data_IF_150895239279
#
_entry.id   IF_150895239279
#
_cell.length_a   1.000
_cell.length_b   1.000
_cell.length_c   1.000
_cell.angle_alpha   90.00
_cell.angle_beta   90.00
_cell.angle_gamma   90.00
#
_symmetry.space_group_name_H-M   'P 1'
#
loop_
_entity.id
_entity.type
_entity.pdbx_description
1 polymer ?
#
# COMPACT_ATOMS: atom_id res chain seq x y z
N UNK A 1 5.26 4.22 -23.81
CA UNK A 1 4.09 3.78 -22.54
C UNK A 1 5.29 2.22 -21.85
N UNK A 2 5.85 2.61 -20.89
CA UNK A 2 6.60 2.65 -19.93
C UNK A 2 5.63 1.63 -18.91
N UNK A 3 5.16 0.25 -18.55
CA UNK A 3 4.57 -0.21 -18.02
C UNK A 3 5.05 0.07 -16.20
N UNK A 4 4.28 0.61 -15.39
CA UNK A 4 4.62 0.59 -14.27
C UNK A 4 5.03 -0.89 -13.58
N UNK A 5 5.92 -1.01 -13.21
CA UNK A 5 6.10 -2.62 -12.48
C UNK A 5 5.49 -2.71 -11.46
N UNK A 6 4.57 -3.92 -11.44
CA UNK A 6 3.51 -4.39 -10.51
C UNK A 6 4.74 -5.16 -10.37
N UNK A 7 5.36 -5.94 -8.94
CA UNK A 7 5.99 -6.30 -8.02
C UNK A 7 5.12 -7.80 -7.92
N UNK A 8 5.59 -8.43 -9.06
CA UNK A 8 4.75 -9.65 -9.47
C UNK A 8 5.43 -10.71 -8.12
N UNK A 9 4.42 -11.53 -7.16
CA UNK A 9 4.26 -12.63 -6.08
C UNK A 9 5.42 -13.28 -7.35
N UNK A 10 6.55 -14.10 -6.52
CA UNK A 10 6.99 -15.37 -7.55
C UNK A 10 6.36 -16.51 -6.61
N UNK A 11 6.14 -17.09 -7.70
CA UNK A 11 5.19 -18.89 -7.24
C UNK A 11 5.97 -19.78 -6.89
N UNK A 12 7.62 -19.86 -7.49
CA UNK A 12 8.76 -20.38 -7.04
C UNK A 12 9.58 -20.00 -5.74
N UNK A 13 9.98 -20.97 -4.93
CA UNK A 13 10.64 -20.42 -3.80
C UNK A 13 12.20 -20.13 -4.04
N UNK A 14 12.25 -19.15 -3.70
CA UNK A 14 13.66 -18.01 -3.20
C UNK A 14 14.45 -18.80 -3.51
N UNK A 15 15.92 -18.14 -4.77
CA UNK A 15 16.72 -18.53 -5.16
C UNK A 15 17.71 -17.89 -4.74
N UNK A 16 17.61 -16.89 -4.02
CA UNK A 16 18.78 -15.62 -3.72
C UNK A 16 18.27 -15.14 -2.33
N UNK A 17 18.73 -14.57 -1.63
CA UNK A 17 18.36 -13.81 -0.45
C UNK A 17 17.88 -12.68 -0.60
N UNK A 18 17.82 -12.04 -1.87
CA UNK A 18 17.22 -10.85 -2.24
C UNK A 18 16.41 -10.87 -3.41
N UNK A 19 15.54 -12.43 -3.06
CA UNK A 19 14.31 -12.27 -4.17
C UNK A 19 13.80 -11.85 -3.76
N UNK A 20 12.38 -11.20 -4.31
CA UNK A 20 11.30 -10.66 -3.97
C UNK A 20 10.02 -11.48 -3.35
N UNK A 21 9.46 -11.29 -2.24
CA UNK A 21 8.21 -11.65 -1.62
C UNK A 21 7.36 -13.34 -3.02
N UNK A 22 7.71 -14.28 -2.39
CA UNK A 22 6.96 -15.37 -3.23
C UNK A 22 5.40 -14.88 -2.65
N UNK A 23 4.30 -15.57 -3.34
CA UNK A 23 3.14 -15.80 -2.63
C UNK A 23 2.58 -16.24 -1.83
N UNK A 24 3.36 -17.38 -1.39
CA UNK A 24 3.29 -17.85 -0.17
C UNK A 24 3.60 -17.32 1.59
N UNK A 25 4.92 -16.27 1.03
CA UNK A 25 5.40 -15.49 1.73
C UNK A 25 4.41 -14.45 2.17
N UNK A 26 3.58 -13.89 1.15
CA UNK A 26 2.29 -12.66 1.55
C UNK A 26 1.90 -13.09 2.40
N UNK A 27 1.01 -14.55 2.22
CA UNK A 27 0.06 -15.57 3.02
C UNK A 27 0.62 -15.72 4.29
N UNK A 28 1.91 -16.01 4.43
CA UNK A 28 2.47 -16.36 5.75
C UNK A 28 2.47 -14.44 6.61
N UNK A 29 2.68 -13.91 5.75
CA UNK A 29 2.56 -12.09 6.27
C UNK A 29 1.42 -11.86 7.12
N UNK A 30 -0.02 -12.38 6.33
CA UNK A 30 -1.41 -12.04 6.33
C UNK A 30 -1.64 -12.93 7.53
N UNK A 31 -1.49 -14.15 7.28
CA UNK A 31 -1.84 -14.86 8.67
C UNK A 31 -1.04 -14.54 10.00
N UNK A 32 -0.14 -14.22 9.96
CA UNK A 32 0.88 -13.55 11.24
C UNK A 32 -0.07 -12.58 11.48
N UNK A 33 0.11 -11.14 11.64
CA UNK A 33 -0.70 -10.36 11.38
C UNK A 33 -2.06 -10.38 11.94
N UNK A 34 -2.65 -11.51 11.64
CA UNK A 34 -4.33 -11.36 11.44
C UNK A 34 -4.55 -12.60 12.73
N UNK A 35 -3.57 -13.46 13.06
CA UNK A 35 -3.33 -14.34 13.88
C UNK A 35 -2.89 -13.30 15.78
N UNK A 36 -2.22 -12.45 15.14
CA UNK A 36 -1.33 -11.36 16.06
C UNK A 36 -2.77 -10.10 16.60
N UNK A 37 -4.24 -10.48 15.80
CA UNK A 37 -4.97 -9.62 16.26
C UNK A 37 -4.66 -8.10 15.29
N UNK A 38 -3.70 -7.98 14.60
CA UNK A 38 -3.76 -6.98 13.50
C UNK A 38 -4.01 -6.86 12.48
N UNK A 39 -4.57 -7.98 11.82
CA UNK A 39 -5.26 -7.31 10.47
C UNK A 39 -6.65 -7.57 11.19
N UNK A 40 -7.77 -6.87 10.31
CA UNK A 40 -8.99 -6.91 10.34
C UNK A 40 -9.61 -6.76 8.97
N UNK A 41 -11.06 -7.08 8.75
CA UNK A 41 -11.70 -7.11 7.45
C UNK A 41 -11.45 -5.35 6.54
N UNK A 42 -11.13 -4.47 7.86
CA UNK A 42 -10.99 -3.18 7.30
C UNK A 42 -9.68 -2.63 7.16
N UNK A 43 -8.74 -3.71 7.44
CA UNK A 43 -7.46 -3.21 7.09
C UNK A 43 -6.77 -3.02 6.12
N UNK A 44 -6.35 -2.49 5.58
CA UNK A 44 -5.90 -2.32 4.23
C UNK A 44 -4.29 -1.94 4.41
N UNK A 45 -3.65 -3.49 3.29
CA UNK A 45 -2.02 -3.43 3.85
C UNK A 45 -1.35 -2.45 2.04
N UNK A 46 -0.87 -1.19 2.70
CA UNK A 46 -0.21 -0.35 1.98
C UNK A 46 1.59 -0.87 1.38
N UNK A 47 1.85 -1.36 1.75
CA UNK A 47 2.84 -1.66 1.06
C UNK A 47 3.29 -3.41 2.16
N UNK A 48 4.10 -4.05 1.19
CA UNK A 48 4.07 -5.84 2.01
C UNK A 48 5.45 -5.88 0.97
N UNK A 49 6.68 -5.55 1.36
CA UNK A 49 8.13 -6.04 1.19
C UNK A 49 8.92 -6.54 1.80
N UNK A 50 9.70 -7.40 0.85
CA UNK A 50 11.13 -8.42 1.91
C UNK A 50 11.87 -7.01 2.67
N UNK A 51 12.24 -7.53 3.71
CA UNK A 51 13.01 -6.69 4.58
C UNK A 51 14.78 -7.05 3.93
N UNK A 52 15.30 -6.70 3.40
CA UNK A 52 16.33 -7.18 2.78
C UNK A 52 17.50 -7.71 3.92
N UNK A 53 17.93 -8.98 3.76
CA UNK A 53 19.19 -9.33 4.77
C UNK A 53 20.19 -7.85 4.77
N UNK A 54 21.07 -8.19 5.96
CA UNK A 54 21.77 -7.51 6.65
C UNK A 54 23.13 -7.97 5.33
N UNK A 55 23.68 -6.37 4.68
CA UNK A 55 25.03 -6.74 3.68
C UNK A 55 25.70 -8.14 4.08
N UNK A 56 26.38 -8.13 5.19
CA UNK A 56 27.23 -8.93 5.36
C UNK A 56 26.59 -10.58 5.38
N UNK A 57 25.36 -10.62 5.84
CA UNK A 57 25.16 -11.71 5.54
C UNK A 57 24.78 -12.61 4.01
N UNK A 58 24.08 -11.41 2.80
CA UNK A 58 23.92 -11.02 1.50
C UNK A 58 25.33 -11.53 1.06
N UNK A 59 26.83 -11.20 1.39
CA UNK A 59 27.68 -10.87 1.03
C UNK A 59 28.08 -12.53 1.56
N UNK A 60 27.90 -12.93 2.49
CA UNK A 60 28.84 -14.10 2.98
C UNK A 60 27.59 -15.68 2.45
N UNK A 61 26.44 -15.29 2.23
CA UNK A 61 25.71 -16.24 1.80
C UNK A 61 26.24 -17.08 0.55
N UNK A 62 25.66 -18.10 0.37
CA UNK A 62 26.34 -19.29 -0.85
C UNK A 62 24.95 -20.47 -1.05
N UNK A 63 24.76 -20.39 -2.40
CA UNK A 63 24.01 -21.67 -2.94
C UNK A 63 23.49 -22.68 -1.92
N UNK A 64 22.18 -23.25 -1.26
CA UNK A 64 22.01 -23.84 -0.40
C UNK A 64 21.87 -23.53 1.11
N UNK A 65 22.72 -22.45 1.31
CA UNK A 65 22.35 -21.88 2.75
C UNK A 65 20.90 -21.52 2.93
N UNK A 66 20.52 -21.67 3.88
CA UNK A 66 19.43 -21.23 4.79
C UNK A 66 19.04 -19.51 4.28
N UNK A 67 17.69 -19.22 3.84
CA UNK A 67 17.66 -17.86 2.97
C UNK A 67 16.98 -17.26 4.71
N UNK A 68 17.40 -16.15 5.14
CA UNK A 68 16.37 -14.88 6.31
C UNK A 68 15.47 -14.54 5.78
N UNK A 69 14.13 -14.66 6.11
CA UNK A 69 13.02 -14.17 4.94
C UNK A 69 12.49 -13.23 6.10
N UNK A 70 12.07 -11.79 6.37
CA UNK A 70 11.19 -10.86 6.52
C UNK A 70 10.71 -10.02 6.12
N UNK A 71 9.77 -9.88 6.33
CA UNK A 71 8.56 -8.55 5.33
C UNK A 71 8.66 -7.16 6.45
N UNK A 72 8.77 -6.16 5.75
CA UNK A 72 8.11 -5.28 6.51
C UNK A 72 6.95 -4.53 5.63
N UNK A 73 5.77 -4.47 6.99
CA UNK A 73 4.64 -3.97 6.04
C UNK A 73 4.14 -2.65 6.47
N UNK A 74 3.33 -2.23 5.84
CA UNK A 74 2.84 -0.65 5.65
C UNK A 74 1.34 -1.17 5.56
N UNK A 75 0.49 -0.90 6.71
CA UNK A 75 -1.01 -1.19 7.08
C UNK A 75 -1.63 0.82 7.10
N UNK A 76 -2.84 0.47 6.64
CA UNK A 76 -3.85 1.57 6.51
C UNK A 76 -5.26 1.13 7.57
N UNK A 77 -5.41 1.41 8.79
CA UNK A 77 -6.61 1.41 9.65
C UNK A 77 -7.15 2.42 9.94
N UNK A 78 -8.16 2.36 9.75
CA UNK A 78 -9.44 4.05 10.63
C UNK A 78 -8.49 5.37 10.16
N UNK A 79 -7.71 5.39 9.22
CA UNK A 79 -6.88 6.50 8.89
C UNK A 79 -5.55 6.84 9.52
N UNK A 80 -5.41 5.81 10.35
CA UNK A 80 -3.82 5.57 11.04
C UNK A 80 -3.13 4.44 10.03
N UNK A 81 -1.81 5.04 10.32
CA UNK A 81 -0.37 4.12 9.45
C UNK A 81 -0.28 3.34 10.78
N UNK A 82 0.09 2.04 10.46
CA UNK A 82 0.62 1.10 11.08
C UNK A 82 2.10 0.50 10.43
N UNK A 83 3.05 0.22 10.85
CA UNK A 83 4.47 -0.68 10.68
C UNK A 83 4.33 -1.83 11.22
N UNK A 84 4.45 -2.73 10.73
CA UNK A 84 4.97 -4.10 11.10
C UNK A 84 6.23 -4.97 10.71
N UNK A 85 6.85 -5.75 11.25
CA UNK A 85 7.88 -6.54 11.04
C UNK A 85 7.67 -7.75 11.13
N UNK A 86 7.71 -8.93 9.99
CA UNK A 86 7.29 -10.28 10.23
C UNK A 86 8.42 -10.74 9.90
N UNK A 87 8.74 -12.21 11.01
CA UNK A 87 9.79 -13.28 10.54
C UNK A 87 8.54 -13.78 9.78
N UNK A 88 8.84 -14.25 8.45
CA UNK A 88 8.31 -15.46 7.44
C UNK A 88 8.57 -16.59 7.71
N UNK A 89 9.43 -17.17 7.98
CA UNK A 89 9.81 -18.33 8.06
C UNK A 89 10.05 -18.94 9.45
N UNK A 90 10.10 -18.28 10.49
CA UNK A 90 9.30 -18.50 11.50
C UNK A 90 8.08 -18.04 11.75
N UNK A 91 7.38 -17.91 11.08
CA UNK A 91 6.11 -17.32 11.40
C UNK A 91 5.50 -16.56 12.55
N UNK A 92 6.21 -15.68 12.91
CA UNK A 92 6.10 -14.80 13.86
C UNK A 92 6.48 -13.27 13.63
N UNK A 93 5.63 -12.62 14.41
CA UNK A 93 5.50 -10.82 14.88
C UNK A 93 6.95 -10.65 15.34
N UNK A 94 7.76 -9.99 14.50
CA UNK A 94 8.98 -9.09 15.19
C UNK A 94 8.04 -8.09 15.91
N UNK A 95 7.93 -7.21 15.11
CA UNK A 95 7.83 -5.95 15.73
C UNK A 95 6.14 -5.29 14.97
N UNK A 96 5.04 -4.33 15.87
CA UNK A 96 4.30 -3.72 15.69
C UNK A 96 4.22 -2.60 16.12
N UNK A 97 3.61 -1.55 15.11
CA UNK A 97 4.04 0.08 16.02
C UNK A 97 3.31 1.17 14.78
N UNK A 98 2.06 1.88 15.70
CA UNK A 98 1.84 2.95 15.17
C UNK A 98 2.61 4.07 14.59
N UNK A 99 2.57 4.50 13.24
CA UNK A 99 3.63 5.71 12.99
C UNK A 99 2.43 7.23 12.96
N UNK A 100 2.75 7.47 14.06
CA UNK A 100 1.99 8.70 14.14
C UNK A 100 2.19 10.03 13.23
N UNK A 101 1.91 10.99 13.00
CA UNK A 101 2.28 12.04 11.74
C UNK A 101 2.51 11.78 10.74
N UNK A 102 2.46 10.28 10.44
CA UNK A 102 2.88 9.68 8.68
C UNK A 102 1.74 9.13 8.23
N UNK A 103 1.55 9.32 6.95
CA UNK A 103 0.80 9.26 5.91
C UNK A 103 1.37 7.81 5.16
N UNK A 104 0.46 6.79 5.50
CA UNK A 104 0.69 5.35 4.22
C UNK A 104 0.63 6.01 2.68
N UNK A 105 1.41 4.98 2.22
CA UNK A 105 1.21 5.40 0.56
C UNK A 105 -0.36 5.02 0.25
N UNK A 106 -0.46 6.25 -0.76
CA UNK A 106 -1.80 6.72 -1.47
C UNK A 106 -1.79 5.16 -1.89
N UNK A 107 -3.73 4.70 -2.30
CA UNK A 107 -4.05 3.32 -2.22
C UNK A 107 -4.42 3.37 -3.38
N UNK A 108 -3.92 2.12 -4.88
CA UNK A 108 -4.89 1.83 -5.66
C UNK A 108 -6.62 1.69 -5.84
N UNK A 109 -6.87 1.45 -4.56
CA UNK A 109 -8.76 1.75 -4.48
C UNK A 109 -8.99 3.55 -4.11
N UNK A 110 -7.94 4.06 -3.76
CA UNK A 110 -8.22 5.52 -3.14
C UNK A 110 -8.21 6.61 -4.26
N UNK A 111 -7.45 5.99 -5.45
CA UNK A 111 -7.14 6.71 -6.91
C UNK A 111 -8.36 6.30 -7.60
N UNK A 112 -8.83 5.10 -7.90
CA UNK A 112 -9.45 4.58 -9.04
C UNK A 112 -10.98 4.27 -7.99
N UNK A 113 -11.51 3.85 -6.96
CA UNK A 113 -12.82 4.66 -6.10
C UNK A 113 -13.40 5.59 -6.13
N UNK A 114 -12.18 7.16 -5.87
CA UNK A 114 -12.83 8.07 -6.34
C UNK A 114 -13.41 8.31 -7.20
N UNK A 115 -13.30 7.81 -8.83
CA UNK A 115 -14.56 8.69 -9.56
C UNK A 115 -15.85 8.87 -9.14
N UNK A 116 -16.21 7.54 -8.18
CA UNK A 116 -17.91 7.57 -8.07
C UNK A 116 -17.82 8.39 -7.15
N UNK A 117 -17.35 8.60 -5.93
CA UNK A 117 -17.10 9.67 -4.63
C UNK A 117 -17.35 10.81 -5.70
N UNK A 118 -16.58 11.02 -6.07
CA UNK A 118 -16.36 13.06 -6.62
C UNK A 118 -18.22 13.14 -7.21
N UNK A 119 -18.27 12.10 -8.22
CA UNK A 119 -19.15 12.29 -9.31
C UNK A 119 -20.49 12.31 -8.43
N UNK A 120 -20.71 11.76 -7.36
CA UNK A 120 -21.70 11.78 -6.25
C UNK A 120 -22.27 13.40 -5.75
N UNK A 121 -20.97 14.08 -5.67
CA UNK A 121 -20.93 15.18 -5.03
C UNK A 121 -21.68 16.59 -5.96
N UNK A 122 -23.02 17.10 -5.97
CA UNK A 122 -23.52 17.81 -6.61
C UNK A 122 -22.81 19.25 -6.57
N UNK A 123 -22.08 19.56 -6.05
CA UNK A 123 -21.31 20.94 -6.43
C UNK A 123 -20.36 20.20 -7.36
N UNK A 124 -20.06 19.14 -7.85
CA UNK A 124 -18.88 18.62 -8.97
C UNK A 124 -19.70 18.31 -10.29
N UNK A 125 -21.23 17.63 -9.57
CA UNK A 125 -22.27 17.25 -11.06
C UNK A 125 -22.55 18.78 -11.74
N UNK A 126 -22.96 19.76 -10.88
CA UNK A 126 -23.05 21.24 -11.77
C UNK A 126 -22.43 21.92 -12.13
N UNK A 127 -20.71 21.70 -11.57
CA UNK A 127 -19.77 22.52 -12.29
C UNK A 127 -19.71 21.52 -13.86
N UNK A 128 -19.77 20.27 -13.78
CA UNK A 128 -19.81 19.67 -15.05
C UNK A 128 -20.97 19.59 -16.24
N UNK A 129 -21.87 19.53 -15.70
CA UNK A 129 -22.78 20.60 -16.26
C UNK A 129 -22.92 21.82 -16.94
N UNK A 130 -21.84 23.08 -16.54
CA UNK A 130 -21.69 24.14 -16.68
C UNK A 130 -20.97 24.25 -17.45
N UNK A 131 -19.90 22.96 -17.71
CA UNK A 131 -18.99 22.64 -19.07
C UNK A 131 -19.24 21.94 -20.06
N UNK A 132 -20.65 21.74 -19.72
CA UNK A 132 -21.53 20.83 -20.98
C UNK A 132 -21.22 19.44 -20.87
N UNK A 133 -20.89 18.96 -19.68
CA UNK A 133 -20.59 17.77 -19.50
C UNK A 133 -22.23 17.62 -18.78
N UNK A 134 -23.08 16.29 -19.27
CA UNK A 134 -24.40 16.05 -18.73
C UNK A 134 -24.48 14.63 -18.65
N UNK A 135 -23.57 13.79 -19.10
CA UNK A 135 -23.35 12.27 -19.07
C UNK A 135 -21.87 12.13 -18.68
N UNK A 136 -22.41 11.72 -17.77
CA UNK A 136 -21.30 11.23 -16.72
C UNK A 136 -20.45 9.88 -16.88
N UNK A 137 -20.80 9.27 -17.56
CA UNK A 137 -20.14 7.73 -18.48
C UNK A 137 -19.74 8.74 -18.64
N UNK A 138 -19.12 9.54 -19.76
CA UNK A 138 -17.87 10.04 -20.65
C UNK A 138 -17.18 10.98 -19.59
N UNK A 139 -17.00 11.00 -18.67
CA UNK A 139 -16.09 11.73 -17.76
C UNK A 139 -15.25 10.62 -16.78
N UNK A 140 -14.14 10.68 -16.03
CA UNK A 140 -13.29 10.00 -15.84
C UNK A 140 -12.83 11.19 -14.56
N UNK A 141 -12.92 10.92 -13.02
CA UNK A 141 -12.34 11.73 -12.05
C UNK A 141 -11.49 10.71 -11.49
N UNK A 142 -9.97 11.34 -10.50
CA UNK A 142 -9.37 10.36 -10.20
C UNK A 142 -8.86 11.52 -8.90
N UNK A 143 -8.57 11.17 -8.05
CA UNK A 143 -7.79 11.82 -6.97
C UNK A 143 -6.41 11.21 -6.46
N UNK A 144 -5.73 12.14 -6.57
CA UNK A 144 -4.10 12.02 -6.47
C UNK A 144 -3.37 12.69 -5.13
N UNK A 145 -2.95 11.83 -4.70
CA UNK A 145 -1.88 12.33 -3.34
C UNK A 145 -1.29 13.75 -3.67
N UNK A 146 -1.00 14.94 -2.70
CA UNK A 146 -0.99 16.13 -2.80
C UNK A 146 0.48 15.61 -1.82
N UNK A 147 1.61 15.77 -2.20
CA UNK A 147 2.62 16.11 -2.24
C UNK A 147 3.49 17.28 -0.95
N UNK A 148 2.72 18.32 -1.12
CA UNK A 148 2.58 19.55 -0.31
C UNK A 148 0.94 19.79 0.25
N UNK A 149 0.96 20.17 1.51
CA UNK A 149 0.05 20.81 2.39
C UNK A 149 -0.17 22.47 2.14
N UNK A 150 -0.83 22.79 0.66
CA UNK A 150 -0.80 24.34 0.77
C UNK A 150 -1.73 25.17 1.67
N UNK A 151 -2.20 24.35 2.20
CA UNK A 151 -2.97 24.72 3.16
C UNK A 151 -2.98 24.19 4.74
N UNK A 152 -2.56 24.81 5.94
CA UNK A 152 -2.04 24.49 7.22
C UNK A 152 -3.20 23.36 7.72
N UNK A 153 -4.55 23.98 7.78
CA UNK A 153 -5.41 23.08 8.54
C UNK A 153 -5.57 21.57 7.74
N UNK A 154 -5.08 21.34 6.49
CA UNK A 154 -5.46 20.36 5.75
C UNK A 154 -3.77 19.27 6.20
N UNK A 155 -2.93 19.78 6.78
CA UNK A 155 -1.33 19.47 7.23
C UNK A 155 -1.75 17.86 7.69
N UNK A 156 -2.53 17.92 8.98
CA UNK A 156 -2.35 16.41 9.41
C UNK A 156 -3.79 15.83 8.87
N UNK A 157 -3.90 15.81 7.77
CA UNK A 157 -5.57 15.19 7.00
C UNK A 157 -4.93 14.34 5.90
N UNK A 158 -5.57 13.03 5.62
CA UNK A 158 -5.21 12.12 4.34
C UNK A 158 -6.01 12.97 3.09
N UNK A 159 -5.30 13.25 2.42
CA UNK A 159 -6.00 14.33 1.28
C UNK A 159 -5.71 13.72 0.21
N UNK A 160 -6.89 13.87 -1.50
CA UNK A 160 -6.25 13.46 -2.29
C UNK A 160 -6.98 15.16 -2.87
N UNK A 161 -6.51 15.09 -4.30
CA UNK A 161 -6.92 16.23 -5.48
C UNK A 161 -7.53 15.78 -6.12
N UNK A 162 -9.17 15.86 -6.35
CA UNK A 162 -9.78 15.04 -7.83
C UNK A 162 -9.57 16.19 -8.85
N UNK A 163 -9.24 15.85 -9.66
CA UNK A 163 -9.26 16.01 -11.29
C UNK A 163 -10.90 15.12 -12.49
N UNK A 164 -11.06 16.02 -12.74
CA UNK A 164 -11.49 14.88 -13.92
C UNK A 164 -11.49 15.20 -15.47
N UNK A 165 -11.58 14.76 -15.65
CA UNK A 165 -11.12 14.41 -17.27
C UNK A 165 -12.38 14.05 -18.24
#
# INVERSE_FOLDING_TARGET
>A
MGLCGVAGAQNTAPLHPLDGLTTAEYWAAYDVLQQAGHAAPDSLFASVLLREPAKDLVLAWKQGSAIPREADVVMLQKGRTFEARVDLAGRKLISWRELKDVQSPFLSSEIFGSDEVIKKDSRVVEALKKRGFTDLNAVQCIALPVSYAAVPEQDTQRIGFGSCS
#
